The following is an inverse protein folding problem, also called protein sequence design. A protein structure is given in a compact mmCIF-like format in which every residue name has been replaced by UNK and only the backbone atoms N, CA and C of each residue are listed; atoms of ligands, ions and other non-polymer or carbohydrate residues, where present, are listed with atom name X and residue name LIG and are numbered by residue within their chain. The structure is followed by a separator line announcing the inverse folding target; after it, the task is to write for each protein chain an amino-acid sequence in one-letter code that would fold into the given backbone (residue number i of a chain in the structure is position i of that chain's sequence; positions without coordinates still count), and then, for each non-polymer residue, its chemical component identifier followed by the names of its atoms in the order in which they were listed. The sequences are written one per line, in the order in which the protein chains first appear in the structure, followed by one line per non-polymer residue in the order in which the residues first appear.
data_IF_762371982216
#
_entry.id   IF_762371982216
#
_cell.length_a   1.000
_cell.length_b   1.000
_cell.length_c   1.000
_cell.angle_alpha   90.00
_cell.angle_beta   90.00
_cell.angle_gamma   90.00
#
_symmetry.space_group_name_H-M   'P 1'
#
loop_
_entity.id
_entity.type
_entity.pdbx_description
1 polymer ?
#
# COMPACT_ATOMS: atom_id res chain seq x y z
N UNK A 1 -8.38 -9.30 20.51
CA UNK A 1 -7.99 -8.61 19.17
C UNK A 1 -8.51 -9.13 18.26
N UNK A 2 -8.99 -8.72 17.12
CA UNK A 2 -9.45 -8.97 15.91
C UNK A 2 -8.59 -9.32 15.74
N UNK A 3 -8.50 -10.68 14.73
CA UNK A 3 -7.35 -11.20 13.84
C UNK A 3 -7.77 -10.25 12.60
N UNK A 4 -6.49 -9.54 12.20
CA UNK A 4 -6.40 -8.61 10.80
C UNK A 4 -7.25 -9.15 9.51
N UNK A 5 -7.15 -10.85 9.33
CA UNK A 5 -7.82 -11.34 8.27
C UNK A 5 -9.63 -11.55 8.49
N UNK A 6 -9.92 -11.33 9.99
CA UNK A 6 -10.95 -11.76 10.04
C UNK A 6 -11.67 -10.12 9.50
N UNK A 7 -11.14 -9.01 9.72
CA UNK A 7 -11.74 -7.67 9.25
C UNK A 7 -11.45 -7.74 7.98
N UNK A 8 -10.67 -8.32 6.35
CA UNK A 8 -10.86 -8.25 5.55
C UNK A 8 -11.84 -8.48 5.07
N UNK A 9 -12.23 -9.73 5.47
CA UNK A 9 -13.36 -10.54 5.61
C UNK A 9 -14.89 -9.94 5.13
N UNK A 10 -14.79 -9.54 6.30
CA UNK A 10 -15.92 -8.69 6.96
C UNK A 10 -16.20 -7.28 6.01
N UNK A 11 -15.23 -7.12 5.52
CA UNK A 11 -15.41 -5.96 4.40
C UNK A 11 -15.65 -6.34 3.18
N UNK A 12 -15.30 -7.37 2.88
CA UNK A 12 -15.24 -7.96 1.42
C UNK A 12 -16.96 -8.81 1.94
N UNK A 13 -17.49 -9.26 2.73
CA UNK A 13 -18.70 -9.77 2.24
C UNK A 13 -19.87 -8.56 2.63
N UNK A 14 -18.92 -7.38 3.69
CA UNK A 14 -19.91 -5.92 3.67
C UNK A 14 -20.10 -5.25 2.29
N UNK A 15 -19.07 -5.21 1.52
CA UNK A 15 -19.03 -4.94 0.04
C UNK A 15 -19.91 -5.58 -0.84
N UNK A 16 -20.21 -7.12 -0.73
CA UNK A 16 -21.17 -7.61 -1.11
C UNK A 16 -22.48 -7.35 -1.04
N UNK A 17 -22.94 -7.30 0.32
CA UNK A 17 -23.87 -6.85 0.29
C UNK A 17 -24.65 -5.56 0.48
N UNK A 18 -23.27 -4.54 0.18
CA UNK A 18 -24.09 -3.23 -0.12
C UNK A 18 -23.75 -3.48 -1.60
N UNK A 19 -23.43 -4.04 -2.43
CA UNK A 19 -23.67 -4.14 -4.01
C UNK A 19 -25.21 -5.26 -3.98
N UNK A 20 -25.41 -5.99 -3.39
CA UNK A 20 -27.30 -6.77 -3.51
C UNK A 20 -28.25 -5.74 -2.97
N UNK A 21 -27.79 -4.81 -1.91
CA UNK A 21 -28.44 -3.61 -1.51
C UNK A 21 -28.81 -2.28 -2.68
N UNK A 22 -27.62 -1.72 -3.32
CA UNK A 22 -28.15 -1.33 -4.20
C UNK A 22 -28.18 -1.82 -5.49
N UNK A 23 -28.72 -2.41 -5.80
CA UNK A 23 -29.29 -3.58 -6.41
C UNK A 23 -30.77 -3.34 -6.46
N UNK A 24 -31.20 -3.72 -4.95
CA UNK A 24 -32.41 -3.92 -5.29
C UNK A 24 -32.78 -2.68 -4.50
N UNK A 25 -31.98 -1.43 -4.23
CA UNK A 25 -32.47 -0.30 -4.12
C UNK A 25 -32.54 0.72 -5.34
N UNK A 26 -32.07 0.29 -6.67
CA UNK A 26 -32.25 0.77 -8.00
C UNK A 26 -33.65 -0.18 -8.37
N UNK A 27 -33.81 -1.34 -8.04
CA UNK A 27 -34.73 -2.12 -8.97
C UNK A 27 -36.56 -1.95 -8.20
N UNK A 28 -36.04 -1.20 -6.79
CA UNK A 28 -37.48 -0.88 -6.07
C UNK A 28 -36.86 0.25 -5.05
N UNK A 29 -37.74 1.29 -5.86
CA UNK A 29 -37.59 2.64 -5.01
C UNK A 29 -38.79 3.26 -4.26
N UNK A 30 -38.83 2.43 -3.04
CA UNK A 30 -39.64 2.76 -1.71
C UNK A 30 -39.25 3.24 -0.96
N UNK A 31 -40.03 3.93 -0.33
CA UNK A 31 -39.71 4.78 0.85
C UNK A 31 -39.20 3.96 2.59
N UNK A 32 -40.45 2.83 2.53
CA UNK A 32 -39.41 2.25 3.71
C UNK A 32 -37.63 1.79 3.04
N UNK A 33 -37.97 0.90 1.98
CA UNK A 33 -36.49 0.68 1.03
C UNK A 33 -35.50 1.85 1.24
N UNK A 34 -35.93 2.90 1.40
CA UNK A 34 -34.80 4.25 1.79
C UNK A 34 -34.57 4.15 2.94
N UNK A 35 -35.74 3.87 4.38
CA UNK A 35 -35.63 4.05 5.52
C UNK A 35 -34.33 2.85 6.05
N UNK A 36 -34.57 1.34 5.47
CA UNK A 36 -33.77 0.36 5.62
C UNK A 36 -32.17 0.48 5.15
N UNK A 37 -31.94 1.33 3.77
CA UNK A 37 -30.66 1.51 3.67
C UNK A 37 -30.14 2.75 4.62
N UNK A 38 -30.85 3.28 4.78
CA UNK A 38 -30.33 4.80 6.09
C UNK A 38 -29.54 4.11 6.83
N UNK A 39 -30.29 3.69 7.53
CA UNK A 39 -29.92 2.71 8.85
C UNK A 39 -28.79 1.38 8.84
N UNK A 40 -28.88 0.78 7.41
CA UNK A 40 -28.33 -0.67 7.44
C UNK A 40 -26.42 -0.12 6.57
N UNK A 41 -26.42 0.79 5.35
CA UNK A 41 -25.69 1.44 4.92
C UNK A 41 -24.48 1.69 5.47
N UNK A 42 -24.22 2.97 6.75
CA UNK A 42 -23.51 3.24 7.34
C UNK A 42 -22.85 2.01 8.05
N UNK A 43 -23.58 1.32 9.18
CA UNK A 43 -23.00 0.09 9.53
C UNK A 43 -22.32 -0.66 8.85
N UNK A 44 -22.72 -0.88 7.72
CA UNK A 44 -22.24 -1.87 6.34
C UNK A 44 -20.74 -1.23 6.26
N UNK A 45 -20.09 0.29 6.09
CA UNK A 45 -19.04 1.10 6.20
C UNK A 45 -18.44 1.02 7.27
N UNK A 46 -18.53 0.72 8.35
CA UNK A 46 -17.82 0.75 9.60
C UNK A 46 -16.79 -0.34 9.33
N UNK A 47 -16.78 -1.58 8.81
CA UNK A 47 -16.02 -2.61 8.67
C UNK A 47 -14.67 -2.31 7.86
N UNK A 48 -15.18 -1.44 7.28
CA UNK A 48 -13.58 -0.90 5.78
C UNK A 48 -13.10 -0.16 6.40
N UNK A 49 -14.06 0.62 7.04
CA UNK A 49 -13.20 1.96 7.90
C UNK A 49 -11.91 1.47 8.75
N UNK A 50 -12.54 0.78 9.57
CA UNK A 50 -11.45 0.07 10.55
C UNK A 50 -10.45 -0.71 10.12
N UNK A 51 -10.41 -1.61 8.95
CA UNK A 51 -9.63 -2.04 8.12
C UNK A 51 -8.49 -1.08 7.64
N UNK A 52 -8.79 -0.10 7.39
CA UNK A 52 -7.58 0.88 6.86
C UNK A 52 -7.13 1.86 7.22
N UNK A 53 -8.46 2.29 9.08
CA UNK A 53 -7.88 3.50 9.36
C UNK A 53 -6.23 3.19 10.06
N UNK A 54 -6.12 2.09 10.72
CA UNK A 54 -4.91 2.07 11.46
C UNK A 54 -3.46 1.97 10.53
N UNK A 55 -3.66 2.24 8.95
CA UNK A 55 -2.35 2.25 8.51
C UNK A 55 -2.65 4.32 7.43
N UNK A 56 -1.78 5.03 8.54
CA UNK A 56 -1.54 6.35 8.35
C UNK A 56 -1.40 6.56 6.68
N UNK A 57 -1.92 6.20 6.00
CA UNK A 57 -1.13 6.31 4.40
C UNK A 57 -2.22 7.28 3.58
N UNK A 58 -2.01 7.32 2.94
CA UNK A 58 -2.79 7.83 1.34
C UNK A 58 -3.61 6.78 1.10
N UNK A 59 -3.83 5.52 1.28
CA UNK A 59 -5.33 4.82 1.00
C UNK A 59 -6.47 5.48 1.88
N UNK A 60 -5.91 6.11 2.98
CA UNK A 60 -7.19 6.20 3.82
C UNK A 60 -8.16 7.29 3.18
N UNK A 61 -7.28 8.01 1.84
CA UNK A 61 -7.75 9.09 1.30
C UNK A 61 -8.81 8.90 0.18
N UNK A 62 -7.87 7.71 -0.01
CA UNK A 62 -8.68 7.37 -1.33
C UNK A 62 -10.06 6.17 -0.55
N UNK A 63 -10.04 5.92 0.47
CA UNK A 63 -10.90 5.19 1.13
C UNK A 63 -12.26 5.81 1.28
N UNK A 64 -11.96 7.46 1.77
CA UNK A 64 -12.78 7.96 2.55
C UNK A 64 -13.37 8.51 0.77
N UNK A 65 -12.95 8.85 -0.08
CA UNK A 65 -13.54 9.25 -1.30
C UNK A 65 -14.43 8.23 -1.83
N UNK A 66 -14.13 6.72 -1.48
CA UNK A 66 -14.43 5.79 -2.11
C UNK A 66 -16.21 5.75 -1.26
N UNK A 67 -15.69 6.00 -0.19
CA UNK A 67 -16.81 5.67 0.60
C UNK A 67 -18.44 6.62 0.65
N UNK A 68 -17.55 7.94 0.37
CA UNK A 68 -18.06 8.99 -0.07
C UNK A 68 -19.32 8.83 -1.42
N UNK A 69 -17.82 8.43 -2.36
CA UNK A 69 -19.51 7.89 -3.76
C UNK A 69 -20.53 6.89 -3.27
N UNK A 70 -19.98 5.73 -2.74
CA UNK A 70 -20.74 4.71 -1.81
C UNK A 70 -22.49 4.89 -1.58
N UNK A 71 -21.50 6.02 -0.17
CA UNK A 71 -22.85 6.25 0.59
C UNK A 71 -23.54 7.39 -0.17
N UNK A 72 -23.33 8.62 -1.07
CA UNK A 72 -23.52 9.30 -1.94
C UNK A 72 -24.70 8.50 -3.17
N UNK A 73 -24.18 7.32 -3.74
CA UNK A 73 -25.16 6.67 -4.62
C UNK A 73 -26.20 6.47 -3.56
N UNK A 74 -26.17 6.01 -2.46
CA UNK A 74 -27.20 4.80 -2.10
C UNK A 74 -28.10 5.88 -1.06
N UNK A 75 -27.55 6.72 -0.87
CA UNK A 75 -28.71 7.79 0.39
C UNK A 75 -29.16 9.42 -0.16
N UNK A 76 -27.94 9.80 -0.89
CA UNK A 76 -28.17 11.30 -1.09
C UNK A 76 -29.00 11.49 -2.59
N UNK A 77 -28.60 10.69 -3.73
CA UNK A 77 -29.20 10.56 -5.01
C UNK A 77 -30.46 10.20 -5.16
N UNK A 78 -30.83 8.89 -4.59
CA UNK A 78 -31.95 8.38 -4.07
C UNK A 78 -33.44 9.92 -3.53
N UNK A 79 -32.61 10.75 -2.64
CA UNK A 79 -33.78 11.42 -1.86
C UNK A 79 -33.98 13.19 -3.03
N UNK A 80 -32.57 12.94 -3.40
CA UNK A 80 -32.70 14.23 -4.59
C UNK A 80 -34.07 13.64 -5.61
N UNK A 81 -33.96 12.59 -6.37
CA UNK A 81 -34.64 11.99 -6.81
C UNK A 81 -36.41 11.89 -5.95
N UNK A 82 -36.16 11.45 -4.96
CA UNK A 82 -37.58 11.66 -4.20
C UNK A 82 -38.06 13.05 -4.36
N UNK A 83 -37.01 14.20 -3.94
CA UNK A 83 -37.59 15.40 -4.31
C UNK A 83 -38.01 16.43 -6.18
N UNK A 84 -37.65 15.44 -6.78
CA UNK A 84 -37.97 15.33 -7.93
C UNK A 84 -37.01 16.42 -8.57
N UNK A 85 -35.87 16.34 -8.26
CA UNK A 85 -34.45 17.53 -9.34
C UNK A 85 -33.84 16.57 -10.52
N UNK A 86 -34.39 15.52 -10.05
CA UNK A 86 -33.30 14.94 -11.27
C UNK A 86 -34.26 13.73 -12.07
N UNK A 87 -34.29 13.44 -13.16
CA UNK A 87 -35.06 12.77 -14.30
C UNK A 87 -34.74 11.13 -13.79
N UNK A 88 -35.65 10.09 -13.84
CA UNK A 88 -35.23 9.01 -13.82
C UNK A 88 -34.25 8.33 -14.05
N UNK A 89 -34.03 7.99 -15.35
CA UNK A 89 -32.83 7.85 -16.37
C UNK A 89 -31.58 8.62 -16.18
N UNK A 90 -31.81 9.48 -15.81
CA UNK A 90 -30.28 10.30 -15.29
C UNK A 90 -29.87 9.67 -13.89
N UNK A 91 -30.88 9.43 -12.38
CA UNK A 91 -30.57 9.00 -11.62
C UNK A 91 -30.05 7.21 -11.48
N UNK A 92 -30.53 6.74 -12.46
CA UNK A 92 -30.03 5.61 -12.62
C UNK A 92 -28.49 5.19 -13.34
N UNK A 93 -28.19 5.86 -14.30
CA UNK A 93 -26.62 6.35 -14.68
C UNK A 93 -26.12 6.92 -13.76
N UNK A 94 -26.57 7.55 -12.94
CA UNK A 94 -25.53 8.66 -12.23
C UNK A 94 -25.32 7.62 -11.14
N UNK A 95 -26.28 6.61 -10.36
CA UNK A 95 -26.21 6.03 -9.06
C UNK A 95 -25.20 5.15 -9.22
N UNK A 96 -25.68 4.30 -10.51
CA UNK A 96 -24.49 2.90 -11.16
C UNK A 96 -23.12 3.09 -10.94
N UNK A 97 -22.76 5.28 -11.61
CA UNK A 97 -21.77 5.24 -11.93
C UNK A 97 -20.92 5.62 -10.67
N UNK A 98 -21.73 6.34 -9.55
CA UNK A 98 -20.90 6.89 -8.08
C UNK A 98 -20.50 5.42 -7.74
N UNK A 99 -21.64 4.57 -7.53
CA UNK A 99 -21.47 3.28 -6.89
C UNK A 99 -20.14 2.64 -6.95
N UNK A 100 -19.97 2.50 -8.68
CA UNK A 100 -19.04 1.31 -9.12
C UNK A 100 -17.70 1.94 -9.04
N UNK A 101 -17.85 3.43 -9.02
CA UNK A 101 -16.14 4.24 -8.97
C UNK A 101 -16.40 3.82 -7.28
N UNK A 102 -17.09 4.42 -6.05
CA UNK A 102 -17.21 4.04 -5.26
C UNK A 102 -16.55 2.98 -4.87
N UNK A 103 -17.05 1.07 -4.83
CA UNK A 103 -16.39 0.17 -4.59
C UNK A 103 -14.85 0.63 -5.44
N UNK A 104 -14.50 0.54 -6.68
CA UNK A 104 -13.37 0.09 -7.11
C UNK A 104 -12.13 1.19 -5.93
N UNK A 105 -12.29 2.33 -5.86
CA UNK A 105 -11.73 3.21 -4.83
C UNK A 105 -11.11 2.08 -3.87
N UNK A 106 -12.27 1.83 -2.81
CA UNK A 106 -12.47 0.55 -1.76
C UNK A 106 -11.48 -0.33 -1.75
N UNK A 107 -11.79 -0.89 -3.16
CA UNK A 107 -11.11 -2.25 -3.68
C UNK A 107 -9.26 -1.76 -3.78
N UNK A 108 -9.57 -0.20 -4.40
CA UNK A 108 -7.66 0.04 -4.53
C UNK A 108 -7.25 0.57 -2.95
N UNK A 109 -7.65 0.77 -2.32
CA UNK A 109 -7.39 0.90 -0.75
C UNK A 109 -7.14 -0.21 -0.15
N UNK A 110 -7.62 -0.84 -0.24
CA UNK A 110 -7.94 -2.05 0.36
C UNK A 110 -6.60 -3.14 0.03
N UNK A 111 -6.52 -3.08 -1.45
CA UNK A 111 -5.24 -3.73 -1.83
C UNK A 111 -3.86 -2.83 -1.20
N UNK A 112 -3.84 -1.80 -1.46
CA UNK A 112 -2.74 -0.60 -0.69
C UNK A 112 -2.42 -0.93 0.03
N UNK A 113 -3.39 -1.23 1.37
CA UNK A 113 -3.19 -1.51 2.71
C UNK A 113 -2.54 -3.04 3.24
N UNK A 114 -2.91 -4.13 2.22
CA UNK A 114 -3.33 -5.44 2.36
C UNK A 114 -2.26 -6.29 1.58
N UNK A 115 -1.92 -5.74 0.61
CA UNK A 115 -0.73 -5.98 -0.36
C UNK A 115 -0.06 -5.26 -0.92
N UNK A 116 0.63 -4.57 -0.37
CA UNK A 116 1.44 -3.33 -0.63
C UNK A 116 2.43 -3.99 -2.17
N UNK A 117 2.54 -5.05 -2.25
CA UNK A 117 3.58 -5.78 -2.45
C UNK A 117 3.00 -5.70 -4.19
N UNK A 118 1.84 -5.86 -4.40
CA UNK A 118 1.31 -5.87 -5.73
C UNK A 118 1.51 -4.49 -6.40
N UNK A 119 1.56 -3.49 -5.75
CA UNK A 119 1.85 -2.10 -6.08
C UNK A 119 3.16 -1.41 -6.05
N UNK A 120 3.62 -1.93 -5.56
CA UNK A 120 5.12 -1.93 -5.02
C UNK A 120 6.08 -2.55 -5.83
N UNK A 121 7.29 -1.96 -6.32
CA UNK A 121 8.23 -2.31 -7.02
C UNK A 121 9.04 -3.65 -6.01
N UNK A 122 9.15 -4.61 -6.75
CA UNK A 122 9.65 -5.92 -5.50
C UNK A 122 10.94 -5.87 -5.43
N UNK A 123 11.98 -4.92 -5.27
CA UNK A 123 13.16 -4.59 -4.80
C UNK A 123 13.47 -3.77 -3.96
N UNK A 124 11.66 -3.25 -3.22
CA UNK A 124 12.23 -2.27 -1.64
C UNK A 124 12.59 -3.59 -0.50
N UNK A 125 13.36 -2.96 0.14
CA UNK A 125 13.41 -3.70 1.91
C UNK A 125 11.92 -3.55 2.34
N UNK A 126 12.10 -4.58 3.52
CA UNK A 126 10.76 -4.81 3.81
C UNK A 126 10.74 -3.60 4.82
N UNK A 127 9.96 -3.37 5.62
CA UNK A 127 9.69 -2.58 7.16
C UNK A 127 10.46 -3.55 8.00
N UNK A 128 10.40 -4.65 8.04
CA UNK A 128 10.73 -5.62 9.65
C UNK A 128 12.59 -5.64 9.22
N UNK A 129 12.93 -5.17 7.96
CA UNK A 129 14.39 -5.10 7.79
C UNK A 129 14.87 -3.57 8.69
N UNK A 130 13.90 -2.74 8.45
CA UNK A 130 14.36 -1.26 8.64
C UNK A 130 15.19 -1.02 10.36
N UNK A 131 14.57 -1.62 10.89
CA UNK A 131 14.74 -1.93 12.77
C UNK A 131 16.42 -1.99 13.14
N UNK A 132 17.14 -2.47 12.06
CA UNK A 132 18.29 -2.85 12.19
C UNK A 132 19.46 -2.55 11.43
N UNK A 133 18.91 -1.90 9.78
CA UNK A 133 19.69 -1.45 9.55
C UNK A 133 20.95 -0.45 9.37
N UNK A 134 21.63 -0.73 9.08
CA UNK A 134 23.09 0.73 9.46
C UNK A 134 22.94 1.52 8.69
N UNK A 135 23.37 2.85 7.97
CA UNK A 135 24.37 3.26 6.66
C UNK A 135 25.66 3.06 7.16
N UNK A 136 25.85 2.40 5.86
CA UNK A 136 27.85 2.05 5.76
C UNK A 136 28.13 4.09 5.53
N UNK A 137 28.81 4.26 6.47
CA UNK A 137 29.72 5.72 6.44
C UNK A 137 30.80 5.14 6.07
N UNK A 138 32.00 5.16 5.09
CA UNK A 138 33.10 5.13 4.98
C UNK A 138 34.17 5.27 5.98
N UNK A 139 33.47 6.20 6.49
CA UNK A 139 34.23 6.83 7.73
C UNK A 139 34.04 6.51 9.18
N UNK A 140 32.84 5.83 9.07
CA UNK A 140 32.64 5.00 10.83
C UNK A 140 33.49 3.75 11.12
N UNK A 141 34.23 3.30 10.38
CA UNK A 141 34.79 2.31 11.01
C UNK A 141 35.52 2.40 12.18
N UNK A 142 35.72 3.56 12.74
CA UNK A 142 36.63 3.94 13.73
C UNK A 142 35.81 3.61 15.38
N UNK A 143 34.64 3.16 15.18
CA UNK A 143 33.81 3.23 16.86
C UNK A 143 33.02 2.04 17.15
N UNK A 144 33.47 0.90 16.54
CA UNK A 144 32.88 -0.22 17.03
C UNK A 144 34.22 -1.40 17.43
N UNK A 145 34.23 -1.75 18.66
CA UNK A 145 35.60 -2.20 18.84
C UNK A 145 35.65 -3.73 18.35
N UNK A 146 35.57 -3.79 16.90
CA UNK A 146 36.01 -4.67 15.86
C UNK A 146 36.73 -4.13 14.73
N UNK A 147 36.97 -2.97 15.14
CA UNK A 147 37.97 -2.05 14.32
C UNK A 147 39.48 -2.63 13.67
N UNK A 148 40.04 -3.16 14.56
CA UNK A 148 41.16 -3.43 14.03
C UNK A 148 41.59 -4.70 12.68
N UNK A 149 40.66 -5.55 12.64
CA UNK A 149 40.49 -6.39 11.31
C UNK A 149 39.64 -5.70 10.05
N UNK A 150 39.18 -4.32 10.03
CA UNK A 150 39.12 -3.60 8.65
C UNK A 150 39.88 -2.97 8.33
N UNK A 151 40.91 -2.25 8.78
CA UNK A 151 42.30 -1.69 8.23
C UNK A 151 43.03 -1.88 7.02
N UNK A 152 42.79 -3.48 7.26
CA UNK A 152 43.77 -4.13 6.46
C UNK A 152 43.10 -4.59 5.19
N UNK A 153 41.65 -5.24 5.24
CA UNK A 153 40.50 -5.36 3.96
C UNK A 153 41.34 -4.45 2.77
N UNK A 154 41.38 -5.25 1.79
CA UNK A 154 40.86 -4.27 0.14
C UNK A 154 39.53 -4.05 -0.17
N UNK A 155 39.44 -2.42 -0.47
CA UNK A 155 38.45 -1.84 -0.68
C UNK A 155 38.21 -2.33 -2.03
N UNK A 156 37.05 -2.54 -2.43
CA UNK A 156 36.36 -2.64 -3.99
C UNK A 156 34.98 -1.78 -4.22
N UNK A 157 35.16 -1.28 -5.42
CA UNK A 157 33.86 -0.45 -5.24
C UNK A 157 32.74 -1.47 -5.92
N UNK A 158 31.17 -1.13 -4.97
CA UNK A 158 30.10 -1.96 -5.04
C UNK A 158 29.80 -2.52 -6.19
N UNK A 159 30.04 -1.74 -7.44
CA UNK A 159 29.78 -1.95 -8.91
C UNK A 159 30.78 -3.53 -9.51
N UNK A 160 31.35 -3.82 -8.78
CA UNK A 160 32.19 -5.02 -9.02
C UNK A 160 31.64 -6.31 -8.39
N UNK A 161 30.57 -5.93 -7.34
CA UNK A 161 29.49 -7.34 -6.51
C UNK A 161 28.37 -7.49 -6.89
N UNK A 162 28.08 -6.49 -8.34
CA UNK A 162 27.19 -6.25 -8.98
C UNK A 162 26.84 -7.04 -10.35
N UNK A 163 26.05 -8.01 -10.91
CA UNK A 163 26.38 -8.36 -12.28
C UNK A 163 25.72 -7.31 -13.07
N UNK A 164 26.15 -7.23 -14.44
CA UNK A 164 26.45 -6.14 -15.36
C UNK A 164 24.86 -6.17 -15.71
N UNK A 165 23.67 -6.47 -15.85
CA UNK A 165 22.38 -5.85 -15.99
C UNK A 165 21.85 -4.96 -14.00
N UNK A 166 22.71 -5.42 -12.79
CA UNK A 166 22.34 -4.43 -11.57
C UNK A 166 23.11 -3.44 -12.12
N UNK A 167 24.19 -3.37 -12.35
CA UNK A 167 25.35 -1.86 -12.52
C UNK A 167 24.14 -1.02 -13.48
N UNK A 168 23.68 -1.51 -14.33
CA UNK A 168 22.74 -0.84 -15.08
C UNK A 168 21.49 0.22 -14.75
N UNK A 169 20.85 -0.78 -13.78
CA UNK A 169 19.84 -0.21 -12.60
C UNK A 169 20.81 0.43 -11.07
N UNK A 170 21.45 0.61 -11.13
CA UNK A 170 22.16 1.02 -10.09
C UNK A 170 21.83 2.72 -9.74
N UNK A 171 22.19 3.52 -10.97
CA UNK A 171 21.87 4.58 -10.78
C UNK A 171 20.30 5.20 -10.24
N UNK A 172 19.57 4.25 -10.31
CA UNK A 172 17.95 4.70 -10.03
C UNK A 172 17.86 4.38 -8.25
N UNK A 173 19.39 3.97 -7.98
CA UNK A 173 19.00 3.72 -6.20
C UNK A 173 20.03 4.38 -5.79
N UNK A 174 19.55 5.28 -4.38
CA UNK A 174 20.09 6.08 -3.93
C UNK A 174 20.80 4.91 -2.82
N UNK A 175 20.85 4.00 -2.37
CA UNK A 175 21.17 2.89 -0.98
C UNK A 175 20.76 0.92 -1.79
N UNK A 176 21.77 0.70 -1.65
CA UNK A 176 22.09 -1.01 -1.53
C UNK A 176 21.95 -1.76 -0.57
N UNK A 177 21.28 -2.79 -0.55
CA UNK A 177 21.86 -3.86 0.77
C UNK A 177 22.64 -4.57 0.77
N UNK A 178 23.57 -4.43 1.48
CA UNK A 178 24.76 -5.58 1.60
C UNK A 178 25.42 -5.86 2.80
N UNK A 179 25.52 -6.96 3.00
CA UNK A 179 26.16 -7.56 3.91
C UNK A 179 27.42 -7.85 3.96
N UNK A 180 28.03 -6.67 5.23
CA UNK A 180 29.55 -6.44 5.42
C UNK A 180 29.63 -7.69 6.87
N UNK A 181 30.35 -8.63 6.74
CA UNK A 181 31.34 -9.00 7.79
C UNK A 181 29.92 -10.04 8.99
N UNK A 182 29.19 -9.84 8.33
CA UNK A 182 27.91 -10.75 8.76
C UNK A 182 27.01 -10.10 9.12
N UNK A 183 27.32 -8.56 9.04
CA UNK A 183 26.22 -7.24 9.75
C UNK A 183 25.39 -7.03 8.02
N UNK A 184 24.41 -6.42 8.27
CA UNK A 184 23.54 -5.61 6.84
C UNK A 184 23.66 -3.93 6.98
N UNK A 185 24.21 -3.48 6.08
CA UNK A 185 24.53 -2.28 5.81
C UNK A 185 23.97 -1.54 4.41
N UNK A 186 23.19 -0.60 4.54
CA UNK A 186 22.84 0.54 3.33
C UNK A 186 24.06 0.89 2.89
N UNK A 187 24.56 0.78 1.98
CA UNK A 187 25.49 1.03 1.20
C UNK A 187 24.95 1.94 -0.18
N UNK A 188 25.83 3.60 -0.29
CA UNK A 188 25.53 4.18 -1.41
C UNK A 188 26.26 3.73 -2.64
N UNK A 189 25.64 3.51 -3.77
CA UNK A 189 25.86 2.99 -5.25
C UNK A 189 27.61 3.02 -5.58
N UNK A 190 28.15 4.39 -5.07
CA UNK A 190 29.19 4.43 -5.25
C UNK A 190 30.13 4.68 -4.51
N UNK A 191 29.95 4.17 -3.30
CA UNK A 191 30.88 3.92 -2.06
C UNK A 191 31.52 2.40 -2.14
N UNK A 192 33.00 2.38 -1.98
CA UNK A 192 33.47 1.22 -1.22
C UNK A 192 33.52 0.19 -0.41
N UNK A 193 33.75 -1.23 -0.33
CA UNK A 193 33.25 -2.23 0.73
C UNK A 193 34.07 -2.66 0.73
N UNK A 194 34.64 -3.64 1.63
CA UNK A 194 35.41 -4.21 2.17
C UNK A 194 35.66 -5.80 1.32
N UNK A 195 36.56 -6.21 0.63
CA UNK A 195 36.67 -7.37 0.22
C UNK A 195 35.80 -8.93 0.92
N UNK A 196 34.76 -9.71 0.42
CA UNK A 196 33.94 -10.41 1.12
C UNK A 196 32.96 -10.03 1.35
N UNK A 197 32.20 -8.82 1.03
CA UNK A 197 30.96 -8.63 1.54
C UNK A 197 30.20 -8.78 -0.03
N UNK A 198 28.51 -9.38 0.63
CA UNK A 198 27.93 -9.70 -0.39
C UNK A 198 26.52 -9.09 -0.54
N UNK A 199 25.81 -8.98 -1.92
CA UNK A 199 24.65 -8.31 -2.03
C UNK A 199 23.59 -8.69 -1.65
N UNK A 200 22.57 -8.32 -0.71
CA UNK A 200 21.43 -9.17 -0.89
C UNK A 200 20.46 -8.93 -2.10
N UNK A 201 20.35 -10.46 -2.46
CA UNK A 201 19.88 -10.67 -3.43
C UNK A 201 18.26 -11.68 -3.22
N UNK A 202 17.12 -10.58 -3.68
CA UNK A 202 15.78 -11.42 -3.52
C UNK A 202 15.57 -12.14 -5.18
N UNK A 203 14.97 -13.09 -4.99
CA UNK A 203 14.76 -14.33 -6.37
C UNK A 203 16.10 -13.60 -7.65
N UNK A 204 17.37 -13.13 -7.45
CA UNK A 204 18.20 -13.10 -8.57
C UNK A 204 18.30 -11.50 -8.48
N UNK A 205 18.01 -11.10 -7.92
CA UNK A 205 18.04 -9.52 -7.79
C UNK A 205 18.35 -8.57 -6.86
N UNK A 206 19.06 -7.56 -6.99
CA UNK A 206 19.62 -7.13 -5.63
C UNK A 206 18.60 -5.54 -5.24
N UNK A 207 18.57 -5.39 -3.70
CA UNK A 207 17.24 -5.14 -2.91
C UNK A 207 18.20 -3.31 -2.68
N UNK A 208 17.47 -2.40 -3.00
CA UNK A 208 17.67 -0.96 -3.13
C UNK A 208 16.47 -0.21 -2.43
N UNK A 209 17.09 1.11 -2.08
CA UNK A 209 16.11 2.06 -2.07
C UNK A 209 16.64 3.12 -2.86
N UNK A 210 15.35 3.63 -3.89
CA UNK A 210 15.47 3.94 -4.53
C UNK A 210 15.80 5.50 -4.47
N UNK A 211 15.98 6.32 -5.05
CA UNK A 211 16.54 7.66 -5.19
C UNK A 211 14.86 8.86 -4.99
N UNK A 212 14.25 8.88 -3.87
CA UNK A 212 13.35 9.82 -3.94
C UNK A 212 13.85 11.22 -4.72
N UNK A 213 13.49 11.46 -5.83
CA UNK A 213 13.28 12.80 -7.04
C UNK A 213 12.50 13.61 -6.53
#
# INVERSE_FOLDING_TARGET
MVSKGILVELSILSMIVLTLLEIVLLTNISPSMLWLVYMIAPMLTVPMVLAVVWKRSFATVIMAIGLLCMLGSMMLLPHILSIGIISKDKFYTASLRSFLLGIAMVAISMIMVYKPEMLYARNRPRDDDEDNIKVWDGSSSSSSSSSRMASSKLLIPLRKLLDDRENMLLPMYRYVLVIIDGVTYLVSPDDYVPVGSMVVRRDGMFIGVRKVL
#
